data_IF_706747551732
#
_entry.id   IF_706747551732
#
_cell.length_a   1.000
_cell.length_b   1.000
_cell.length_c   1.000
_cell.angle_alpha   90.00
_cell.angle_beta   90.00
_cell.angle_gamma   90.00
#
_symmetry.space_group_name_H-M   'P 1'
#
loop_
_entity.id
_entity.type
_entity.pdbx_description
1 polymer ?
#
# COMPACT_ATOMS: atom_id res chain seq x y z
N UNK A 1 -6.47 39.06 -16.45
CA UNK A 1 -5.96 38.34 -15.85
C UNK A 1 -4.53 38.70 -15.83
N UNK A 2 -3.98 38.88 -17.15
CA UNK A 2 -2.67 39.45 -17.22
C UNK A 2 -1.65 40.26 -16.51
N UNK A 3 -2.70 41.18 -15.66
CA UNK A 3 -1.58 42.30 -14.90
C UNK A 3 -2.25 42.16 -13.71
N UNK A 4 -2.69 40.97 -13.16
CA UNK A 4 -2.71 40.73 -11.40
C UNK A 4 -2.08 39.25 -11.28
N UNK A 5 -0.61 38.34 -12.60
CA UNK A 5 0.29 38.35 -12.12
C UNK A 5 1.44 38.88 -12.26
N UNK A 6 1.92 40.44 -12.53
CA UNK A 6 2.78 41.17 -12.76
C UNK A 6 3.64 40.73 -11.33
N UNK A 7 4.95 40.16 -11.88
CA UNK A 7 5.94 39.65 -11.45
C UNK A 7 6.14 38.34 -10.95
N UNK A 8 5.20 37.49 -11.31
CA UNK A 8 5.45 35.98 -10.69
C UNK A 8 7.04 35.31 -11.07
N UNK A 9 6.73 35.58 -12.30
CA UNK A 9 7.95 34.49 -12.41
C UNK A 9 9.31 35.14 -11.63
N UNK A 10 9.20 36.21 -11.36
CA UNK A 10 10.66 36.81 -10.57
C UNK A 10 10.46 36.21 -8.81
N UNK A 11 9.44 35.87 -8.35
CA UNK A 11 9.00 35.47 -7.23
C UNK A 11 8.82 33.97 -7.44
N UNK A 12 8.31 33.59 -8.00
CA UNK A 12 8.79 31.69 -8.79
C UNK A 12 10.60 31.39 -8.48
N UNK A 13 10.92 32.13 -9.55
CA UNK A 13 12.36 31.94 -9.31
C UNK A 13 13.46 32.57 -8.19
N UNK A 14 13.64 33.67 -7.79
CA UNK A 14 13.89 34.25 -6.39
C UNK A 14 13.44 32.34 -5.19
N UNK A 15 12.19 31.94 -5.22
CA UNK A 15 11.75 31.39 -3.90
C UNK A 15 11.87 29.83 -4.56
N UNK A 16 12.25 29.24 -5.70
CA UNK A 16 12.47 28.35 -6.00
C UNK A 16 13.86 28.00 -5.94
N UNK A 17 15.17 29.53 -6.05
CA UNK A 17 16.23 29.30 -6.26
C UNK A 17 17.06 29.18 -4.68
N UNK A 18 16.30 29.94 -3.56
CA UNK A 18 16.22 29.93 -2.56
C UNK A 18 16.02 28.66 -1.37
N UNK A 19 15.11 28.12 -2.14
CA UNK A 19 14.56 26.72 -1.18
C UNK A 19 15.67 25.69 -1.65
N UNK A 20 15.68 25.34 -2.89
CA UNK A 20 16.96 24.78 -3.52
C UNK A 20 18.27 24.83 -2.93
N UNK A 21 18.72 25.95 -2.62
CA UNK A 21 19.97 26.49 -2.28
C UNK A 21 19.94 26.23 -1.11
N UNK A 22 19.41 26.11 -0.23
CA UNK A 22 18.89 26.09 1.65
C UNK A 22 19.83 24.61 1.98
N UNK A 23 20.27 25.25 3.31
CA UNK A 23 21.42 24.19 3.74
C UNK A 23 20.44 23.02 4.16
N UNK A 24 19.12 23.25 4.75
CA UNK A 24 18.44 21.85 5.04
C UNK A 24 17.41 21.35 4.17
N UNK A 25 17.28 21.99 2.77
CA UNK A 25 16.80 21.33 1.29
C UNK A 25 17.81 20.22 1.02
N UNK A 26 19.15 20.88 0.76
CA UNK A 26 19.85 20.37 0.41
C UNK A 26 20.79 18.82 1.00
N UNK A 27 20.43 19.08 2.99
CA UNK A 27 21.23 18.30 3.68
C UNK A 27 20.00 16.91 3.40
N UNK A 28 18.86 17.19 3.68
CA UNK A 28 17.53 16.38 3.54
C UNK A 28 17.56 15.38 2.20
N UNK A 29 17.30 16.10 1.17
CA UNK A 29 17.53 15.43 0.21
C UNK A 29 18.28 14.42 -0.42
N UNK A 30 20.11 15.03 -0.05
CA UNK A 30 21.44 13.68 -0.20
C UNK A 30 20.99 13.18 1.28
N UNK A 31 20.36 13.64 2.08
CA UNK A 31 20.74 12.15 2.88
C UNK A 31 19.83 11.47 2.79
N UNK A 32 18.72 11.39 2.40
CA UNK A 32 17.56 10.73 2.17
C UNK A 32 17.23 9.76 0.85
N UNK A 33 17.90 10.88 -0.23
CA UNK A 33 18.70 10.09 -1.17
C UNK A 33 19.56 8.53 -1.50
N UNK A 34 20.61 9.69 -0.37
CA UNK A 34 21.54 8.38 0.11
C UNK A 34 21.23 7.09 0.87
N UNK A 35 20.34 7.57 1.80
CA UNK A 35 19.89 6.38 2.36
C UNK A 35 18.66 5.23 1.52
N UNK A 36 17.94 5.66 0.62
CA UNK A 36 17.49 5.10 -0.51
C UNK A 36 17.90 4.62 -1.64
N UNK A 37 19.40 5.11 -1.68
CA UNK A 37 20.17 4.04 -2.22
C UNK A 37 21.34 3.07 -1.89
N UNK A 38 21.66 3.29 -0.67
CA UNK A 38 22.48 2.53 0.06
C UNK A 38 21.40 1.09 0.92
N UNK A 39 20.15 1.69 1.06
CA UNK A 39 19.73 0.87 2.26
C UNK A 39 19.31 0.01 1.66
N UNK A 40 18.01 -0.39 1.15
CA UNK A 40 17.75 -1.41 0.29
C UNK A 40 18.68 -2.48 -0.34
N UNK A 41 19.65 -1.97 -0.78
CA UNK A 41 20.97 -2.82 -1.46
C UNK A 41 21.81 -3.28 -0.11
N UNK A 42 21.80 -2.57 0.71
CA UNK A 42 22.59 -3.16 2.03
C UNK A 42 21.56 -4.12 2.34
N UNK A 43 20.42 -4.10 2.31
CA UNK A 43 19.33 -4.89 3.45
C UNK A 43 19.18 -6.35 2.86
N UNK A 44 19.14 -6.11 1.23
CA UNK A 44 18.76 -7.51 0.62
C UNK A 44 20.15 -8.23 0.66
N UNK A 45 21.30 -7.56 0.45
CA UNK A 45 22.79 -8.50 0.64
C UNK A 45 23.10 -8.84 1.94
N UNK A 46 22.89 -8.10 3.10
CA UNK A 46 23.20 -8.81 4.53
C UNK A 46 22.11 -9.93 4.82
N UNK A 47 20.48 -9.55 4.49
CA UNK A 47 20.04 -10.74 4.45
C UNK A 47 20.70 -11.98 3.77
N UNK A 48 20.69 -11.89 2.81
CA UNK A 48 21.18 -12.74 2.21
C UNK A 48 22.41 -13.57 2.44
N UNK A 49 23.44 -12.82 2.75
CA UNK A 49 24.74 -13.31 3.77
C UNK A 49 24.34 -14.02 5.03
N UNK A 50 22.99 -13.37 5.84
CA UNK A 50 23.00 -14.43 6.94
C UNK A 50 22.10 -15.42 6.55
N UNK A 51 21.32 -15.72 5.62
CA UNK A 51 20.87 -16.75 4.85
C UNK A 51 21.66 -18.13 4.29
N UNK A 52 23.11 -17.49 3.86
CA UNK A 52 24.07 -18.83 3.55
C UNK A 52 24.60 -19.24 4.39
N UNK A 53 24.67 -18.09 5.73
CA UNK A 53 25.66 -18.69 7.37
C UNK A 53 24.65 -19.46 7.94
N UNK A 54 23.51 -19.60 8.21
CA UNK A 54 22.68 -20.79 8.72
C UNK A 54 23.44 -21.63 7.80
N UNK A 55 23.79 -23.24 8.16
CA UNK A 55 24.20 -23.91 7.50
C UNK A 55 23.01 -24.62 6.78
N UNK A 56 22.61 -24.43 5.60
CA UNK A 56 22.16 -25.01 5.04
C UNK A 56 21.71 -26.56 5.80
N UNK A 57 20.71 -26.13 6.78
CA UNK A 57 19.94 -27.09 6.95
C UNK A 57 19.17 -27.68 5.79
N UNK A 58 19.70 -28.43 4.99
CA UNK A 58 19.22 -29.37 3.84
C UNK A 58 17.45 -29.25 4.44
N UNK A 59 16.68 -28.92 3.93
CA UNK A 59 15.42 -29.64 3.65
C UNK A 59 15.64 -30.74 3.63
N UNK A 60 16.71 -31.17 4.69
CA UNK A 60 16.63 -32.59 5.69
C UNK A 60 15.39 -31.87 6.00
N UNK A 61 14.24 -32.17 5.38
CA UNK A 61 13.38 -33.04 6.52
C UNK A 61 13.70 -33.09 7.35
N UNK A 62 13.50 -31.96 8.21
CA UNK A 62 13.49 -31.97 9.82
C UNK A 62 12.15 -33.28 9.90
N UNK A 63 12.69 -33.99 9.71
CA UNK A 63 12.47 -35.17 11.05
C UNK A 63 12.53 -34.47 11.80
N UNK A 64 12.21 -33.30 12.65
CA UNK A 64 11.40 -33.32 13.86
C UNK A 64 11.14 -34.96 14.33
N UNK A 65 12.49 -35.50 15.12
CA UNK A 65 11.81 -36.31 15.63
C UNK A 65 10.26 -36.04 16.87
N UNK A 66 9.74 -35.53 15.84
CA UNK A 66 8.37 -35.28 16.62
C UNK A 66 7.59 -36.40 16.93
N UNK A 67 7.52 -36.40 18.94
CA UNK A 67 6.80 -37.23 19.62
C UNK A 67 6.14 -37.87 18.47
N UNK A 68 5.51 -39.21 17.85
CA UNK A 68 4.77 -39.51 17.03
C UNK A 68 3.18 -39.08 17.42
N UNK A 69 3.07 -38.77 15.93
CA UNK A 69 1.56 -37.61 15.89
C UNK A 69 0.22 -38.46 16.40
N UNK A 70 -0.25 -38.26 17.20
CA UNK A 70 -1.23 -38.99 17.91
C UNK A 70 -2.22 -39.12 17.16
N UNK A 71 -2.14 -39.55 15.80
CA UNK A 71 -3.27 -39.16 14.62
C UNK A 71 -4.52 -40.55 15.12
N UNK A 72 -4.58 -41.04 16.50
CA UNK A 72 -5.39 -41.82 16.51
C UNK A 72 -6.67 -41.33 17.30
N UNK A 73 -6.60 -39.96 17.08
CA UNK A 73 -8.23 -38.59 17.63
C UNK A 73 -8.75 -39.28 15.80
N UNK A 74 -8.19 -39.17 15.08
CA UNK A 74 -9.58 -39.90 13.78
C UNK A 74 -9.56 -40.84 13.93
N UNK A 75 -11.43 -40.73 13.97
CA UNK A 75 -11.98 -42.37 14.33
C UNK A 75 -12.84 -42.31 12.75
N UNK A 76 -13.14 -41.17 11.91
CA UNK A 76 -13.88 -41.20 10.77
C UNK A 76 -13.76 -40.37 9.84
N UNK A 77 -13.46 -40.89 8.23
CA UNK A 77 -13.14 -40.14 7.43
C UNK A 77 -14.07 -40.60 6.42
N UNK A 78 -14.24 -39.31 5.78
CA UNK A 78 -16.02 -39.22 5.03
C UNK A 78 -15.38 -38.60 3.57
N UNK A 79 -15.41 -39.45 2.65
CA UNK A 79 -14.64 -39.69 1.39
C UNK A 79 -15.68 -38.38 0.67
N UNK A 80 -15.41 -37.73 -0.47
CA UNK A 80 -16.31 -36.79 -1.37
C UNK A 80 -15.28 -36.70 -2.71
N UNK A 81 -16.28 -37.32 -3.77
CA UNK A 81 -15.83 -37.45 -5.21
C UNK A 81 -16.00 -36.26 -6.26
N UNK A 82 -15.62 -35.08 -6.06
CA UNK A 82 -16.84 -34.23 -7.35
C UNK A 82 -15.99 -33.90 -8.71
N UNK A 83 -15.32 -35.16 -8.50
CA UNK A 83 -14.95 -35.30 -10.43
C UNK A 83 -15.65 -35.40 -10.99
N UNK A 84 -15.68 -34.90 -12.34
CA UNK A 84 -17.02 -34.95 -13.30
C UNK A 84 -16.96 -36.19 -14.12
N UNK A 85 -15.28 -36.38 -14.57
CA UNK A 85 -15.39 -37.14 -15.50
C UNK A 85 -14.55 -38.76 -14.94
N UNK A 86 -13.92 -38.41 -14.00
CA UNK A 86 -13.07 -40.45 -13.82
C UNK A 86 -13.14 -40.01 -11.62
N UNK A 87 -13.38 -40.75 -11.58
CA UNK A 87 -13.09 -40.92 -10.13
C UNK A 87 -12.06 -41.10 -9.51
N UNK A 88 -11.38 -40.78 -8.63
CA UNK A 88 -9.95 -41.07 -8.07
C UNK A 88 -10.19 -42.43 -7.22
N UNK A 89 -8.89 -42.98 -7.47
CA UNK A 89 -8.72 -44.88 -7.27
C UNK A 89 -8.25 -44.86 -5.80
N UNK A 90 -9.74 -44.36 -4.39
CA UNK A 90 -9.29 -44.83 -3.20
C UNK A 90 -9.26 -45.95 -2.33
N UNK A 91 -8.94 -46.96 -3.17
CA UNK A 91 -9.14 -48.28 -2.88
C UNK A 91 -7.93 -48.61 -1.91
N UNK A 92 -6.87 -48.35 -2.09
CA UNK A 92 -5.76 -48.52 -1.40
C UNK A 92 -5.44 -47.51 0.23
N UNK A 93 -6.45 -46.30 0.16
CA UNK A 93 -6.61 -45.51 1.18
C UNK A 93 -6.59 -46.53 2.61
N UNK A 94 -7.51 -47.12 2.71
CA UNK A 94 -7.57 -47.88 4.29
C UNK A 94 -6.53 -49.03 4.09
N UNK A 95 -5.50 -49.33 3.80
CA UNK A 95 -4.26 -50.33 3.75
C UNK A 95 -3.41 -49.19 4.49
N UNK A 96 -3.16 -47.99 3.68
CA UNK A 96 -2.25 -47.18 4.22
C UNK A 96 -2.80 -46.60 5.58
N UNK A 97 -3.95 -46.18 6.13
CA UNK A 97 -4.26 -46.17 7.46
C UNK A 97 -4.16 -47.13 8.14
N UNK A 98 -4.47 -48.00 7.79
CA UNK A 98 -3.70 -49.53 8.60
C UNK A 98 -2.11 -49.43 9.05
N UNK A 99 -1.55 -49.50 8.16
CA UNK A 99 -0.06 -48.88 7.68
C UNK A 99 0.41 -48.07 9.20
N UNK A 100 -0.60 -46.98 9.04
CA UNK A 100 0.05 -45.92 9.56
C UNK A 100 -0.66 -45.69 10.69
N UNK A 101 -0.99 -47.12 11.68
CA UNK A 101 -2.29 -47.53 13.19
C UNK A 101 -3.12 -46.47 12.84
N UNK A 102 -3.53 -45.75 12.31
CA UNK A 102 -5.28 -45.11 11.77
C UNK A 102 -6.23 -46.61 11.95
N UNK A 103 -6.48 -46.62 12.67
CA UNK A 103 -8.46 -47.42 13.03
C UNK A 103 -9.76 -46.32 13.09
N UNK A 104 -9.28 -45.76 11.69
CA UNK A 104 -10.48 -45.06 11.22
C UNK A 104 -11.69 -45.73 10.22
N UNK A 105 -13.47 -45.24 10.52
CA UNK A 105 -14.14 -45.85 9.62
C UNK A 105 -14.03 -45.19 8.47
N UNK A 106 -14.08 -45.00 7.39
CA UNK A 106 -14.09 -44.85 6.10
C UNK A 106 -15.62 -44.59 5.38
N UNK A 107 -16.35 -43.46 5.81
CA UNK A 107 -17.52 -43.38 4.69
C UNK A 107 -17.33 -42.97 3.35
N UNK A 108 -18.04 -43.61 2.22
CA UNK A 108 -17.76 -42.72 1.22
C UNK A 108 -19.56 -41.98 0.84
N UNK A 109 -19.38 -41.09 0.34
CA UNK A 109 -20.86 -40.36 -0.07
C UNK A 109 -20.76 -39.58 -1.66
N UNK A 110 -19.99 -40.44 -2.05
CA UNK A 110 -19.92 -40.07 -3.57
C UNK A 110 -19.90 -38.82 -4.06
N UNK A 111 -20.47 -37.74 -4.69
CA UNK A 111 -20.12 -36.51 -5.11
C UNK A 111 -21.01 -35.36 -3.76
N UNK A 112 -21.88 -36.99 -3.05
CA UNK A 112 -23.15 -35.61 -2.13
C UNK A 112 -21.70 -34.68 -0.80
N UNK A 113 -21.80 -33.67 -0.95
CA UNK A 113 -20.60 -32.73 -0.72
C UNK A 113 -21.70 -32.23 0.84
N UNK A 114 -22.70 -32.08 0.40
CA UNK A 114 -23.90 -31.41 1.40
C UNK A 114 -24.29 -32.24 2.63
N UNK A 115 -24.39 -33.56 2.18
CA UNK A 115 -25.01 -34.45 3.20
C UNK A 115 -23.74 -34.97 3.79
N UNK A 116 -22.30 -34.88 3.65
CA UNK A 116 -20.99 -35.29 4.13
C UNK A 116 -20.59 -33.97 5.59
N UNK A 117 -21.04 -32.94 4.63
CA UNK A 117 -20.67 -31.73 5.34
C UNK A 117 -21.52 -31.78 6.54
N UNK A 118 -23.19 -32.20 6.38
CA UNK A 118 -24.14 -31.88 7.46
C UNK A 118 -23.92 -33.25 8.40
N UNK A 119 -23.21 -34.29 7.97
CA UNK A 119 -22.71 -35.65 9.37
C UNK A 119 -21.51 -34.91 9.90
N UNK A 120 -20.58 -34.31 9.21
CA UNK A 120 -19.54 -33.71 10.12
C UNK A 120 -19.82 -32.97 10.66
N UNK A 121 -20.55 -31.73 10.89
CA UNK A 121 -20.75 -30.60 11.29
C UNK A 121 -20.66 -31.03 13.32
N UNK A 122 -19.86 -30.14 13.72
CA UNK A 122 -19.86 -30.31 14.96
C UNK A 122 -19.33 -31.93 15.73
N UNK A 123 -18.45 -32.70 14.88
CA UNK A 123 -17.83 -34.22 15.35
C UNK A 123 -16.11 -33.47 15.33
N UNK A 124 -15.87 -34.07 16.53
CA UNK A 124 -14.57 -33.45 17.42
C UNK A 124 -13.30 -34.77 16.63
N UNK A 125 -13.59 -36.26 16.28
CA UNK A 125 -12.99 -37.30 15.13
C UNK A 125 -13.15 -37.09 14.21
N UNK A 126 -13.75 -36.45 13.03
CA UNK A 126 -13.96 -36.51 11.74
C UNK A 126 -13.14 -36.08 10.93
N UNK A 127 -12.87 -36.20 9.75
CA UNK A 127 -12.27 -35.48 8.88
C UNK A 127 -13.09 -36.11 7.55
N UNK A 128 -12.88 -35.02 6.77
CA UNK A 128 -13.53 -34.66 5.11
C UNK A 128 -12.08 -34.80 4.13
N UNK A 129 -12.77 -36.31 3.34
CA UNK A 129 -10.71 -35.56 2.15
C UNK A 129 -11.87 -35.64 0.92
N UNK A 130 -11.81 -34.35 0.20
CA UNK A 130 -12.79 -34.30 -1.42
C UNK A 130 -11.59 -34.17 -1.91
N UNK A 131 -12.05 -35.34 -2.75
CA UNK A 131 -11.21 -35.11 -4.31
C UNK A 131 -12.12 -34.14 -5.45
N UNK A 132 -11.33 -33.36 -6.19
CA UNK A 132 -11.72 -32.39 -7.20
C UNK A 132 -10.48 -32.65 -8.16
N UNK A 133 -11.51 -32.32 -10.23
CA UNK A 133 -10.84 -32.44 -10.97
C UNK A 133 -10.54 -31.02 -11.40
N UNK A 134 -9.19 -30.77 -11.61
CA UNK A 134 -8.98 -29.38 -12.31
C UNK A 134 -8.05 -29.49 -13.25
N UNK A 135 -9.34 -29.09 -14.31
CA UNK A 135 -8.36 -29.59 -15.80
C UNK A 135 -8.03 -31.13 -16.07
N UNK A 136 -6.71 -31.71 -16.27
CA UNK A 136 -5.94 -32.83 -16.56
C UNK A 136 -5.49 -33.46 -15.01
N UNK A 137 -5.79 -32.58 -13.85
CA UNK A 137 -5.00 -32.64 -12.61
C UNK A 137 -6.30 -33.18 -11.92
N UNK A 138 -5.88 -34.03 -11.06
CA UNK A 138 -7.02 -34.50 -9.79
C UNK A 138 -5.97 -33.21 -8.58
N UNK A 139 -6.83 -33.08 -8.29
CA UNK A 139 -6.62 -32.43 -6.27
C UNK A 139 -7.85 -33.54 -4.95
N UNK A 140 -6.19 -33.66 -4.03
CA UNK A 140 -7.37 -34.22 -2.41
C UNK A 140 -6.83 -33.26 -1.56
N UNK A 141 -7.65 -32.87 -1.23
CA UNK A 141 -7.87 -31.66 -0.19
C UNK A 141 -8.09 -32.64 0.77
N UNK A 142 -7.91 -31.64 2.44
CA UNK A 142 -8.48 -32.44 3.66
C UNK A 142 -9.65 -31.31 3.82
N UNK A 143 -10.70 -31.52 4.88
CA UNK A 143 -11.95 -30.65 5.00
C UNK A 143 -12.07 -30.97 6.11
N UNK A 144 -12.22 -29.60 6.87
CA UNK A 144 -12.03 -30.21 8.58
C UNK A 144 -13.78 -29.59 8.95
N UNK A 145 -14.71 -30.27 9.29
CA UNK A 145 -15.99 -29.79 9.62
C UNK A 145 -16.10 -28.02 10.42
N UNK A 146 -17.20 -27.75 10.35
CA UNK A 146 -17.33 -26.58 11.41
C UNK A 146 -17.33 -26.48 12.52
N UNK A 147 -16.40 -26.18 13.40
CA UNK A 147 -16.86 -26.37 15.21
C UNK A 147 -15.78 -27.55 15.50
N UNK A 148 -15.35 -28.32 14.31
CA UNK A 148 -13.95 -29.06 14.71
C UNK A 148 -13.41 -28.83 16.16
N UNK A 149 -12.96 -30.00 16.81
CA UNK A 149 -11.87 -29.77 18.18
C UNK A 149 -10.82 -30.80 17.63
N UNK A 150 -10.53 -31.29 16.38
CA UNK A 150 -9.25 -31.87 15.97
C UNK A 150 -8.20 -31.10 15.82
N UNK A 151 -7.19 -31.12 16.92
CA UNK A 151 -5.93 -29.80 16.89
C UNK A 151 -5.30 -29.88 15.21
N UNK A 152 -5.16 -29.15 15.11
CA UNK A 152 -4.56 -28.43 13.97
C UNK A 152 -3.20 -29.17 13.38
N UNK A 153 -2.32 -29.35 14.29
CA UNK A 153 -1.50 -30.41 13.95
C UNK A 153 -1.75 -32.17 13.75
N UNK A 154 -3.02 -32.48 14.06
CA UNK A 154 -3.89 -33.81 14.09
C UNK A 154 -3.59 -33.61 12.65
N UNK A 155 -4.54 -32.84 12.04
CA UNK A 155 -4.84 -32.53 11.01
C UNK A 155 -3.48 -32.50 9.51
N UNK A 156 -2.57 -31.35 9.94
CA UNK A 156 -1.58 -31.11 9.44
C UNK A 156 -0.55 -32.44 9.20
N UNK A 157 -0.61 -33.44 10.38
CA UNK A 157 -0.22 -34.78 10.35
C UNK A 157 -0.59 -35.43 9.23
N UNK A 158 -2.14 -35.91 9.07
CA UNK A 158 -2.82 -36.11 8.33
C UNK A 158 -2.84 -35.93 6.52
N UNK A 159 -2.41 -34.65 6.28
CA UNK A 159 -2.32 -33.83 5.19
C UNK A 159 -0.63 -34.38 4.74
N UNK A 160 0.36 -35.07 5.51
CA UNK A 160 1.51 -35.21 5.13
C UNK A 160 1.55 -36.40 4.47
N UNK A 161 0.63 -37.68 5.43
CA UNK A 161 0.42 -39.21 4.98
C UNK A 161 -0.92 -38.82 3.99
N UNK A 162 -1.34 -38.20 3.43
CA UNK A 162 -2.53 -38.06 2.18
C UNK A 162 -1.20 -37.69 1.17
N UNK A 163 -0.54 -36.61 1.13
CA UNK A 163 0.41 -36.19 0.07
C UNK A 163 1.35 -37.39 -0.18
N UNK A 164 1.86 -38.20 0.57
CA UNK A 164 2.79 -39.72 0.48
C UNK A 164 1.85 -40.53 -0.43
N UNK A 165 0.27 -40.74 0.15
CA UNK A 165 -0.74 -41.38 -1.12
C UNK A 165 -1.04 -40.79 -2.25
N UNK A 166 -1.12 -39.35 -2.40
CA UNK A 166 -1.50 -38.64 -3.44
C UNK A 166 -0.30 -38.56 -4.38
N UNK A 167 1.03 -38.60 -3.89
CA UNK A 167 2.35 -39.47 -4.95
C UNK A 167 2.63 -40.42 -5.85
N UNK A 168 1.72 -41.15 -4.86
CA UNK A 168 1.28 -42.86 -5.28
C UNK A 168 0.56 -43.07 -6.20
N UNK A 169 -0.41 -42.35 -6.57
CA UNK A 169 -1.61 -41.96 -7.28
C UNK A 169 -1.12 -40.90 -8.34
N UNK A 170 -0.45 -40.41 -8.18
CA UNK A 170 -0.18 -39.32 -9.38
C UNK A 170 -1.28 -38.04 -9.04
N UNK A 171 -2.04 -37.83 -8.17
CA UNK A 171 -2.47 -36.95 -7.80
C UNK A 171 -2.32 -35.89 -6.92
N UNK A 172 -2.13 -34.33 -7.23
CA UNK A 172 -1.63 -33.65 -6.59
C UNK A 172 -2.58 -33.18 -5.12
N UNK A 173 -2.17 -33.01 -4.10
CA UNK A 173 -2.92 -32.92 -2.92
C UNK A 173 -2.67 -31.83 -2.42
N UNK A 174 -3.58 -30.64 -1.96
CA UNK A 174 -3.72 -29.25 -1.08
C UNK A 174 -2.93 -29.73 0.04
N UNK A 175 -1.89 -28.89 -0.16
CA UNK A 175 -0.83 -28.52 0.98
C UNK A 175 -1.47 -27.70 2.32
N UNK A 176 -2.61 -27.16 2.83
CA UNK A 176 -2.94 -27.09 4.13
C UNK A 176 -4.98 -28.08 4.32
N UNK A 177 -4.83 -28.23 5.70
CA UNK A 177 -6.44 -28.92 5.95
C UNK A 177 -7.37 -27.58 5.86
N UNK A 178 -8.44 -27.48 5.02
CA UNK A 178 -9.32 -26.41 4.89
C UNK A 178 -10.57 -26.65 6.10
N UNK A 179 -10.81 -25.77 6.85
CA UNK A 179 -12.32 -25.42 7.87
C UNK A 179 -13.39 -25.20 6.77
N UNK A 180 -14.23 -26.20 7.24
CA UNK A 180 -15.71 -25.95 6.42
C UNK A 180 -16.49 -25.05 7.72
N UNK A 181 -17.13 -23.78 6.93
CA UNK A 181 -18.25 -23.11 7.94
C UNK A 181 -18.01 -21.67 7.93
N UNK A 182 -16.60 -20.98 7.25
CA UNK A 182 -16.71 -19.91 6.82
C UNK A 182 -16.14 -19.91 5.38
N UNK A 183 -17.65 -20.21 4.65
CA UNK A 183 -17.37 -19.80 3.41
C UNK A 183 -16.81 -18.38 3.08
N UNK A 184 -15.47 -18.66 1.47
CA UNK A 184 -14.49 -18.19 1.24
C UNK A 184 -13.20 -17.62 1.87
N UNK A 185 -13.13 -18.74 2.38
CA UNK A 185 -11.51 -19.00 2.09
C UNK A 185 -11.47 -19.38 0.64
N UNK A 186 -11.86 -18.93 -0.09
CA UNK A 186 -11.20 -19.46 -1.62
C UNK A 186 -9.10 -19.66 -1.52
N UNK A 187 -9.72 -20.75 -2.37
CA UNK A 187 -8.12 -21.20 -2.48
C UNK A 187 -7.45 -20.26 -3.09
N UNK A 188 -6.50 -19.33 -2.21
CA UNK A 188 -6.09 -18.61 -2.26
C UNK A 188 -4.60 -18.76 -2.93
N UNK A 189 -4.45 -18.91 -3.91
CA UNK A 189 -3.04 -19.39 -4.76
C UNK A 189 -2.10 -18.63 -3.89
N UNK A 190 -0.94 -19.39 -3.11
CA UNK A 190 -0.21 -18.58 -2.32
C UNK A 190 0.78 -17.84 -2.98
N UNK A 191 0.33 -17.48 -4.67
CA UNK A 191 1.26 -16.43 -5.48
C UNK A 191 0.07 -14.99 -5.19
N UNK A 192 -0.96 -15.56 -4.90
CA UNK A 192 -2.45 -14.31 -4.90
C UNK A 192 -2.25 -13.50 -3.41
N UNK A 193 -2.18 -14.83 -2.54
CA UNK A 193 -1.74 -13.99 -1.34
C UNK A 193 -0.82 -13.05 -1.28
N UNK A 194 0.40 -13.64 -1.77
CA UNK A 194 1.60 -13.01 -1.77
C UNK A 194 1.62 -11.43 -2.43
N UNK A 195 0.60 -11.60 -3.82
CA UNK A 195 0.29 -10.19 -4.32
C UNK A 195 -0.50 -9.18 -3.91
N UNK A 196 -1.79 -9.96 -2.68
CA UNK A 196 -2.19 -8.93 -1.95
C UNK A 196 -1.43 -8.34 -0.90
N UNK A 197 -0.47 -9.14 -0.42
CA UNK A 197 0.30 -8.31 0.41
C UNK A 197 1.14 -7.27 -0.01
N UNK A 198 1.79 -7.66 -0.70
CA UNK A 198 2.39 -5.97 -2.04
C UNK A 198 2.07 -5.45 -1.91
N UNK A 199 0.78 -5.31 -2.66
CA UNK A 199 -0.66 -4.50 -2.84
C UNK A 199 -0.83 -3.76 -1.33
N UNK A 200 -1.10 -4.17 -0.68
CA UNK A 200 -1.34 -3.59 1.02
C UNK A 200 0.08 -2.72 1.43
N UNK A 201 1.04 -3.46 1.38
CA UNK A 201 2.35 -2.88 1.64
C UNK A 201 3.08 -1.24 0.70
N UNK A 202 2.94 -1.84 -0.31
CA UNK A 202 3.06 -0.98 -1.39
C UNK A 202 2.02 0.44 -1.16
N UNK A 203 0.82 0.38 -1.72
CA UNK A 203 -0.19 1.33 -0.85
C UNK A 203 0.04 2.21 0.34
N UNK A 204 0.15 1.40 1.76
CA UNK A 204 0.51 2.02 2.43
C UNK A 204 1.61 3.01 3.20
N UNK A 205 3.06 2.33 2.46
CA UNK A 205 4.17 2.84 2.23
C UNK A 205 3.98 4.45 1.40
N UNK A 206 2.98 4.21 0.11
CA UNK A 206 2.72 5.57 -0.91
C UNK A 206 2.14 6.46 -0.06
N UNK A 207 1.02 6.06 0.72
CA UNK A 207 0.40 7.13 2.08
C UNK A 207 0.90 8.06 2.81
N UNK A 208 1.95 7.16 3.29
CA UNK A 208 2.94 7.55 4.37
C UNK A 208 4.04 8.63 3.99
N UNK A 209 4.89 8.08 2.90
CA UNK A 209 5.42 9.29 2.36
C UNK A 209 4.88 10.08 1.52
N UNK A 210 3.34 10.12 1.06
CA UNK A 210 2.79 11.40 0.43
C UNK A 210 2.07 12.27 2.01
N UNK A 211 2.13 11.59 3.02
CA UNK A 211 1.19 12.46 4.33
C UNK A 211 2.39 13.06 4.57
N UNK A 212 3.88 12.52 4.78
CA UNK A 212 5.16 13.00 5.67
C UNK A 212 5.47 14.18 4.99
N UNK A 213 5.50 14.12 3.33
CA UNK A 213 5.75 14.96 2.35
C UNK A 213 5.05 16.21 1.73
N UNK A 214 3.52 15.72 2.21
CA UNK A 214 2.45 16.96 1.92
C UNK A 214 2.71 17.55 3.41
N UNK A 215 3.35 17.38 4.35
CA UNK A 215 3.05 17.59 6.41
C UNK A 215 4.15 19.00 5.69
N UNK A 216 5.43 18.10 5.59
CA UNK A 216 6.76 18.94 5.35
C UNK A 216 6.87 19.93 4.23
N UNK A 217 5.98 20.23 2.83
CA UNK A 217 6.24 20.96 2.20
C UNK A 217 4.41 22.04 2.59
N UNK A 218 3.81 21.48 2.84
CA UNK A 218 2.59 22.52 3.41
C UNK A 218 3.61 23.25 4.60
N UNK A 219 3.86 22.44 5.79
CA UNK A 219 4.35 23.39 6.79
C UNK A 219 5.90 24.56 6.27
N UNK A 220 5.82 23.81 5.59
CA UNK A 220 7.55 25.26 4.70
C UNK A 220 6.49 26.16 3.91
N UNK A 221 5.93 25.77 3.36
CA UNK A 221 4.86 27.26 2.55
C UNK A 221 4.71 28.49 3.63
N UNK A 222 3.82 27.61 4.74
CA UNK A 222 3.39 28.05 5.76
C UNK A 222 4.44 28.88 6.35
N UNK A 223 5.38 28.67 6.91
CA UNK A 223 7.14 29.18 7.51
C UNK A 223 6.98 29.93 6.51
N UNK A 224 7.06 29.98 5.47
CA UNK A 224 7.58 31.06 4.18
C UNK A 224 7.09 32.19 3.99
N UNK A 225 5.59 31.87 4.20
CA UNK A 225 4.61 33.03 4.18
C UNK A 225 4.95 33.86 5.64
N UNK A 226 4.88 33.46 6.71
CA UNK A 226 4.71 33.93 8.18
C UNK A 226 5.84 34.71 8.12
N UNK A 227 6.59 34.29 7.84
CA UNK A 227 8.22 34.60 8.17
C UNK A 227 8.72 35.92 7.04
N UNK A 228 8.04 36.33 6.03
CA UNK A 228 8.20 37.22 4.96
C UNK A 228 6.87 38.36 5.25
N UNK A 229 5.87 38.02 5.90
CA UNK A 229 5.08 38.78 6.66
C UNK A 229 5.38 39.57 8.14
N UNK A 230 5.88 38.79 8.79
CA UNK A 230 7.00 39.71 10.04
C UNK A 230 8.02 40.22 9.69
N UNK A 231 8.87 39.78 8.77
CA UNK A 231 9.97 40.73 8.05
C UNK A 231 9.21 41.88 7.31
N UNK A 232 9.81 43.41 7.40
CA UNK A 232 10.30 44.40 6.81
C UNK A 232 9.83 44.45 5.00
N UNK A 233 10.04 42.82 4.69
CA UNK A 233 10.48 43.02 3.57
C UNK A 233 9.16 42.57 2.51
N UNK A 234 8.35 42.38 2.72
CA UNK A 234 6.72 42.30 2.58
C UNK A 234 6.33 43.79 1.94
N UNK A 235 6.53 44.61 2.92
CA UNK A 235 6.52 46.18 2.24
C UNK A 235 6.98 46.45 0.98
N UNK A 236 8.71 45.93 0.86
CA UNK A 236 9.16 46.18 -0.38
C UNK A 236 8.46 45.51 -1.43
N UNK A 237 8.21 44.36 -1.21
CA UNK A 237 8.26 43.49 -2.13
C UNK A 237 6.41 43.78 -3.06
N UNK A 238 5.52 44.46 -2.06
CA UNK A 238 4.37 44.65 -2.34
C UNK A 238 4.24 46.06 -3.20
N UNK A 239 5.43 47.00 -3.35
CA UNK A 239 5.62 48.21 -4.24
C UNK A 239 5.89 47.65 -5.80
N UNK A 240 6.69 46.25 -5.67
CA UNK A 240 7.18 45.91 -7.15
C UNK A 240 5.98 44.69 -8.02
N UNK A 241 5.49 44.03 -6.74
CA UNK A 241 4.63 42.88 -6.80
C UNK A 241 3.52 42.67 -6.40
N UNK A 242 2.35 41.78 -7.18
CA UNK A 242 0.81 41.99 -6.84
C UNK A 242 1.10 40.86 -5.44
N UNK A 243 0.29 40.70 -4.83
CA UNK A 243 -0.21 39.90 -3.23
C UNK A 243 -0.63 38.36 -4.14
N UNK A 244 -1.23 38.58 -5.56
CA UNK A 244 -1.81 37.40 -5.70
C UNK A 244 -0.50 36.23 -6.16
N UNK A 245 0.50 37.29 -7.42
CA UNK A 245 1.37 36.85 -7.84
C UNK A 245 2.81 36.41 -6.63
N UNK A 246 2.82 36.80 -5.51
CA UNK A 246 3.46 36.55 -4.56
C UNK A 246 2.83 35.20 -3.93
N UNK A 247 1.57 34.54 -3.70
CA UNK A 247 1.68 33.45 -2.84
C UNK A 247 1.67 32.32 -3.78
N UNK A 248 1.29 32.80 -5.08
CA UNK A 248 1.30 31.64 -6.41
C UNK A 248 2.51 31.41 -6.83
N UNK A 249 3.44 32.31 -7.15
CA UNK A 249 5.05 32.38 -7.09
C UNK A 249 5.28 31.06 -6.23
N UNK A 250 5.36 31.80 -4.93
CA UNK A 250 5.91 30.63 -3.53
C UNK A 250 5.28 29.28 -3.67
N UNK A 251 3.72 28.85 -3.85
CA UNK A 251 2.56 27.91 -4.02
C UNK A 251 3.79 26.69 -4.87
N UNK A 252 3.52 27.64 -6.26
CA UNK A 252 4.35 26.55 -7.34
C UNK A 252 5.98 26.25 -7.27
N UNK A 253 6.66 27.12 -6.54
CA UNK A 253 8.03 27.22 -6.53
C UNK A 253 8.38 25.69 -5.48
N UNK A 254 7.94 25.94 -4.03
CA UNK A 254 7.88 25.06 -3.39
C UNK A 254 7.18 23.53 -3.58
N UNK A 255 6.28 23.65 -4.31
CA UNK A 255 5.47 22.45 -4.69
C UNK A 255 6.62 21.86 -6.19
N UNK A 256 7.33 22.51 -6.60
CA UNK A 256 8.27 22.01 -7.51
C UNK A 256 9.63 21.60 -6.81
N UNK A 257 9.90 22.06 -5.76
CA UNK A 257 10.95 21.54 -5.09
C UNK A 257 10.98 20.13 -4.53
N UNK A 258 9.28 20.06 -3.89
CA UNK A 258 8.96 18.93 -3.48
C UNK A 258 9.01 17.87 -4.60
N UNK A 259 8.47 18.27 -5.36
CA UNK A 259 8.41 17.24 -6.61
C UNK A 259 10.11 16.33 -7.01
N UNK A 260 10.53 17.30 -7.32
CA UNK A 260 12.30 17.16 -7.75
C UNK A 260 13.24 16.37 -6.75
N UNK A 261 12.59 16.63 -5.32
CA UNK A 261 12.95 16.07 -4.01
C UNK A 261 12.35 14.14 -4.44
N UNK A 262 10.98 14.43 -4.42
CA UNK A 262 11.01 12.91 -4.87
C UNK A 262 10.93 11.88 -5.74
N UNK A 263 11.15 12.46 -6.98
CA UNK A 263 11.65 11.78 -8.11
C UNK A 263 13.29 11.37 -7.38
N UNK A 264 13.80 12.14 -7.22
CA UNK A 264 15.69 12.34 -6.57
C UNK A 264 15.45 10.69 -5.17
N UNK A 265 14.38 10.65 -4.67
CA UNK A 265 14.05 9.11 -3.93
C UNK A 265 13.76 7.88 -4.24
N UNK A 266 12.92 8.18 -5.48
CA UNK A 266 12.63 7.03 -6.54
C UNK A 266 13.13 6.36 -7.08
N UNK A 267 14.10 7.72 -7.73
CA UNK A 267 15.55 7.57 -8.40
C UNK A 267 16.30 6.65 -7.89
N UNK A 268 16.54 6.85 -6.34
CA UNK A 268 17.70 6.28 -5.98
C UNK A 268 17.37 4.87 -4.98
N UNK A 269 16.19 4.94 -4.96
CA UNK A 269 15.30 3.45 -4.24
C UNK A 269 15.25 2.56 -5.73
N UNK A 270 14.97 2.86 -7.14
CA UNK A 270 14.78 2.15 -8.50
C UNK A 270 16.55 2.15 -8.50
N UNK A 271 17.14 2.17 -8.47
CA UNK A 271 18.54 2.17 -8.82
C UNK A 271 19.35 0.84 -7.65
N UNK A 272 18.60 1.36 -6.19
CA UNK A 272 19.28 0.59 -4.84
C UNK A 272 19.00 -0.54 -5.41
N UNK A 273 17.34 -1.08 -5.68
CA UNK A 273 16.72 -2.51 -5.88
C UNK A 273 17.79 -2.91 -6.96
N UNK A 274 18.11 -1.99 -8.00
CA UNK A 274 18.55 -2.55 -9.38
C UNK A 274 20.18 -3.40 -9.02
N UNK A 275 20.38 -2.63 -8.03
CA UNK A 275 22.27 -2.93 -7.78
C UNK A 275 22.10 -3.88 -6.33
N UNK A 276 20.98 -4.21 -5.78
CA UNK A 276 20.72 -5.51 -4.72
C UNK A 276 20.38 -6.31 -5.17
N UNK A 277 19.50 -6.48 -6.29
CA UNK A 277 18.77 -7.82 -6.87
C UNK A 277 20.53 -8.05 -7.78
N UNK A 278 20.98 -7.32 -8.25
CA UNK A 278 21.85 -7.91 -9.22
C UNK A 278 23.17 -8.57 -8.20
N UNK A 279 23.57 -7.71 -7.07
CA UNK A 279 24.32 -8.77 -6.25
C UNK A 279 23.80 -9.66 -5.58
N UNK A 280 22.88 -9.47 -5.13
CA UNK A 280 22.27 -11.05 -4.49
C UNK A 280 22.07 -12.15 -5.39
N UNK A 281 21.58 -12.51 -6.40
CA UNK A 281 21.53 -12.99 -7.74
C UNK A 281 23.03 -13.65 -7.98
N UNK A 282 24.02 -12.95 -8.03
CA UNK A 282 25.74 -13.08 -8.30
C UNK A 282 26.16 -14.01 -6.97
N UNK A 283 24.70 -14.05 -6.00
CA UNK A 283 25.60 -14.84 -4.97
C UNK A 283 24.56 -16.12 -4.64
N UNK A 284 23.37 -15.63 -4.94
CA UNK A 284 22.86 -17.00 -5.01
C UNK A 284 21.60 -16.90 -6.24
N UNK A 285 21.94 -17.83 -7.28
CA UNK A 285 21.22 -17.29 -8.91
C UNK A 285 19.38 -17.85 -8.60
N UNK A 286 19.45 -18.98 -7.70
CA UNK A 286 18.28 -19.65 -7.11
C UNK A 286 17.72 -19.00 -5.39
N UNK A 287 17.96 -17.79 -5.48
CA UNK A 287 17.26 -17.27 -4.42
C UNK A 287 15.74 -17.27 -4.40
N UNK A 288 15.25 -17.65 -3.17
CA UNK A 288 13.47 -17.52 -2.55
C UNK A 288 13.14 -16.45 -2.13
N UNK A 289 14.44 -15.25 -2.30
CA UNK A 289 13.73 -13.74 -1.51
C UNK A 289 12.72 -13.41 -2.09
N UNK A 290 11.72 -13.15 -0.84
CA UNK A 290 10.48 -12.67 -1.02
C UNK A 290 10.26 -11.42 -1.69
N UNK A 291 11.16 -10.36 -1.50
CA UNK A 291 11.22 -9.24 -2.30
C UNK A 291 12.44 -9.06 -3.77
N UNK A 292 12.58 -10.06 -4.23
CA UNK A 292 13.08 -10.60 -5.56
C UNK A 292 12.32 -11.15 -6.49
N UNK A 293 11.66 -12.58 -5.85
CA UNK A 293 10.08 -12.46 -6.34
C UNK A 293 9.08 -11.58 -6.74
N UNK A 294 9.26 -10.82 -6.05
CA UNK A 294 7.79 -9.84 -5.65
C UNK A 294 8.24 -8.77 -6.98
N UNK A 295 9.89 -8.26 -7.46
CA UNK A 295 9.82 -7.52 -8.46
C UNK A 295 10.17 -8.57 -9.63
N UNK A 296 10.31 -9.57 -9.58
CA UNK A 296 10.20 -10.79 -10.66
C UNK A 296 8.78 -11.10 -11.29
N UNK A 297 8.15 -10.52 -10.21
CA UNK A 297 6.52 -10.65 -10.12
C UNK A 297 5.83 -9.26 -10.92
N UNK A 298 6.18 -7.77 -10.16
CA UNK A 298 5.97 -6.75 -11.11
C UNK A 298 6.24 -6.96 -11.80
N UNK A 299 7.24 -7.16 -12.83
CA UNK A 299 7.98 -7.46 -13.80
C UNK A 299 6.95 -7.53 -14.84
N UNK A 300 6.83 -8.73 -14.64
CA UNK A 300 6.00 -9.84 -15.47
C UNK A 300 4.30 -9.36 -15.59
N UNK A 301 3.88 -8.44 -14.55
CA UNK A 301 2.88 -7.64 -14.55
C UNK A 301 2.55 -6.51 -15.35
N UNK A 302 3.61 -5.98 -15.58
CA UNK A 302 3.89 -4.25 -15.64
C UNK A 302 3.61 -4.35 -17.31
N UNK A 303 2.73 -5.16 -17.71
CA UNK A 303 2.16 -4.87 -19.18
C UNK A 303 0.88 -3.89 -18.66
N UNK A 304 0.30 -3.85 -17.50
CA UNK A 304 -0.59 -3.45 -16.94
C UNK A 304 -0.43 -2.32 -15.56
N UNK A 305 0.53 -2.76 -15.24
CA UNK A 305 0.71 -2.06 -13.99
C UNK A 305 2.01 -1.18 -14.03
N UNK A 306 2.52 -0.34 -14.08
CA UNK A 306 3.29 0.95 -14.41
C UNK A 306 3.47 1.09 -15.46
N UNK A 307 2.10 1.35 -16.28
CA UNK A 307 2.49 2.02 -17.47
C UNK A 307 2.98 3.22 -17.64
N UNK A 308 3.40 3.49 -19.02
CA UNK A 308 3.94 5.38 -19.00
C UNK A 308 2.57 6.25 -18.94
N UNK A 309 1.61 5.76 -18.81
CA UNK A 309 0.54 6.87 -18.88
C UNK A 309 -0.32 6.53 -17.42
N UNK A 310 0.06 5.21 -16.80
CA UNK A 310 -0.33 5.52 -15.18
C UNK A 310 0.60 6.23 -14.90
N UNK A 311 1.98 6.33 -14.31
CA UNK A 311 2.86 6.49 -14.23
C UNK A 311 2.70 8.28 -13.97
N UNK A 312 2.61 8.70 -15.21
CA UNK A 312 2.69 10.35 -15.63
C UNK A 312 1.15 10.66 -14.96
N UNK A 313 0.18 9.99 -15.24
CA UNK A 313 -1.66 10.03 -14.15
C UNK A 313 -0.91 10.20 -12.35
N UNK A 314 -0.39 9.11 -12.21
CA UNK A 314 -0.40 9.26 -10.99
C UNK A 314 0.81 10.92 -10.15
N UNK A 315 1.86 10.76 -11.10
CA UNK A 315 2.53 11.65 -10.82
C UNK A 315 1.98 13.15 -10.88
N UNK A 316 1.20 13.39 -11.87
CA UNK A 316 0.46 14.38 -12.20
C UNK A 316 -0.55 15.07 -10.67
N UNK A 317 -1.29 13.49 -10.53
CA UNK A 317 -2.18 13.47 -8.75
C UNK A 317 -1.40 14.25 -7.81
N UNK A 318 0.08 13.52 -7.85
CA UNK A 318 0.82 13.98 -6.75
C UNK A 318 1.03 15.80 -6.32
N UNK A 319 1.10 16.22 -7.78
CA UNK A 319 1.72 17.83 -8.46
C UNK A 319 0.73 18.57 -7.49
N UNK A 320 -0.70 17.93 -8.43
CA UNK A 320 -1.61 18.59 -7.93
C UNK A 320 -2.37 18.59 -6.01
N UNK A 321 -2.04 17.56 -5.96
CA UNK A 321 -2.35 17.41 -4.77
C UNK A 321 -1.24 18.04 -3.53
N UNK A 322 0.04 18.39 -4.04
CA UNK A 322 0.71 18.84 -3.28
C UNK A 322 -0.18 20.38 -3.17
N UNK A 323 0.00 21.03 -4.27
CA UNK A 323 -0.38 22.33 -4.64
C UNK A 323 -1.79 22.55 -3.90
N UNK A 324 -2.76 21.83 -3.63
CA UNK A 324 -4.01 21.57 -3.13
C UNK A 324 -3.97 21.77 -1.47
N UNK A 325 -2.88 20.80 -1.26
CA UNK A 325 -2.26 21.05 0.69
C UNK A 325 -1.91 22.08 0.53
N UNK A 326 -0.76 22.68 -0.07
CA UNK A 326 0.54 23.68 0.07
C UNK A 326 -0.52 24.68 -0.09
N UNK A 327 -1.21 25.14 -0.75
CA UNK A 327 -2.40 26.28 -0.80
C UNK A 327 -3.61 26.48 0.32
N UNK A 328 -3.76 25.79 1.15
CA UNK A 328 -4.43 25.34 2.17
C UNK A 328 -3.34 25.79 3.58
N UNK A 329 -2.44 25.19 3.43
CA UNK A 329 -1.21 26.22 4.26
C UNK A 329 -0.44 27.22 4.41
N UNK A 330 -0.12 27.30 3.21
CA UNK A 330 -0.27 28.86 2.74
C UNK A 330 -1.11 30.06 3.60
N UNK A 331 -3.01 29.51 3.11
CA UNK A 331 -3.66 30.31 3.70
C UNK A 331 -3.63 30.72 5.52
N UNK A 332 -3.06 29.58 5.69
CA UNK A 332 -3.36 29.11 7.46
C UNK A 332 -1.69 30.38 7.56
N UNK A 333 -0.56 30.50 7.00
CA UNK A 333 0.52 31.02 7.21
C UNK A 333 0.09 32.41 6.87
N UNK A 334 -0.49 32.77 6.16
CA UNK A 334 -1.26 34.48 5.97
C UNK A 334 -1.80 34.57 7.21
N UNK A 335 -2.73 33.94 7.64
CA UNK A 335 -3.82 34.35 8.99
C UNK A 335 -3.09 34.39 10.08
N UNK A 336 -1.84 33.25 10.38
CA UNK A 336 -0.56 34.02 11.47
C UNK A 336 -0.02 35.53 11.07
N UNK A 337 0.37 36.24 12.34
CA UNK A 337 1.09 37.51 12.55
C UNK A 337 2.21 37.17 12.75
N UNK A 338 2.94 36.58 13.61
CA UNK A 338 3.86 35.83 14.16
C UNK A 338 4.20 34.48 13.82
N UNK A 339 5.20 34.38 14.31
CA UNK A 339 5.88 33.05 14.15
C UNK A 339 5.33 31.74 14.69
N UNK A 340 4.96 32.48 16.49
CA UNK A 340 4.51 31.71 17.35
C UNK A 340 2.87 31.23 17.11
N UNK A 341 2.52 31.96 16.38
CA UNK A 341 1.05 31.71 15.97
C UNK A 341 0.57 30.85 14.98
N UNK A 342 1.61 30.71 14.55
CA UNK A 342 1.30 29.61 12.91
C UNK A 342 0.88 28.35 13.43
N UNK A 343 1.21 28.01 14.99
CA UNK A 343 0.82 26.11 14.94
C UNK A 343 -1.26 26.32 14.76
N UNK A 344 -1.94 27.79 15.01
CA UNK A 344 -3.00 27.55 15.65
C UNK A 344 -3.04 28.43 14.36
N UNK A 345 -2.74 28.97 13.65
CA UNK A 345 -3.04 29.53 12.06
C UNK A 345 -3.53 28.55 11.37
N UNK A 346 -2.39 27.22 11.21
CA UNK A 346 -2.09 26.05 10.42
C UNK A 346 -2.92 24.76 10.63
N UNK A 347 -4.18 24.84 12.28
CA UNK A 347 -4.33 23.72 12.32
C UNK A 347 -5.33 23.71 11.34
N UNK A 348 -6.13 23.91 10.51
CA UNK A 348 -7.26 23.58 9.38
C UNK A 348 -6.39 22.61 8.50
N UNK A 349 -5.18 23.19 8.53
CA UNK A 349 -4.37 22.53 7.25
C UNK A 349 -4.02 21.23 7.99
N UNK A 350 -3.59 20.85 8.96
CA UNK A 350 -3.28 19.84 10.02
C UNK A 350 -4.30 18.83 10.28
N UNK A 351 -5.47 19.61 10.51
CA UNK A 351 -6.84 18.73 11.02
C UNK A 351 -7.41 18.11 9.59
N UNK A 352 -7.12 18.92 8.44
CA UNK A 352 -7.59 18.41 7.15
C UNK A 352 -6.78 17.18 6.77
N UNK A 353 -5.19 17.38 6.54
CA UNK A 353 -4.20 16.38 6.13
C UNK A 353 -4.36 15.44 6.70
N UNK A 354 -4.78 15.40 8.68
CA UNK A 354 -5.14 14.30 9.39
C UNK A 354 -6.03 13.51 9.18
N UNK A 355 -7.27 14.13 9.28
CA UNK A 355 -8.52 13.21 8.35
C UNK A 355 -8.63 12.63 7.13
N UNK A 356 -7.75 13.33 6.41
CA UNK A 356 -7.94 12.25 5.32
C UNK A 356 -7.08 11.28 4.76
N UNK A 357 -5.49 11.16 5.89
CA UNK A 357 -4.95 10.50 6.05
C UNK A 357 -5.88 9.32 6.80
N UNK A 358 -6.35 9.61 7.84
CA UNK A 358 -6.80 8.66 8.48
C UNK A 358 -8.06 7.71 7.48
N UNK A 359 -9.11 8.85 7.11
CA UNK A 359 -9.86 8.24 6.62
C UNK A 359 -9.40 7.25 5.03
N UNK A 360 -8.16 7.49 4.75
CA UNK A 360 -7.76 7.01 3.34
C UNK A 360 -7.12 5.20 4.01
N UNK A 361 -6.60 5.27 5.10
CA UNK A 361 -6.20 4.32 5.98
C UNK A 361 -7.31 3.55 6.01
N UNK A 362 -8.81 4.00 6.91
CA UNK A 362 -9.45 2.47 7.53
C UNK A 362 -10.85 2.76 6.86
N UNK A 363 -11.40 3.61 5.66
CA UNK A 363 -12.09 3.67 5.03
C UNK A 363 -11.65 3.62 3.38
N UNK A 364 -10.84 3.36 2.59
CA UNK A 364 -10.23 3.94 1.53
C UNK A 364 -9.60 2.14 1.35
N UNK A 365 -10.03 0.77 2.01
CA UNK A 365 -9.65 -0.54 1.70
C UNK A 365 -8.10 -0.72 1.58
N UNK A 366 -7.44 0.47 2.31
CA UNK A 366 -5.62 0.25 2.19
C UNK A 366 -4.87 -0.69 3.27
N UNK A 367 -6.31 -1.00 4.31
CA UNK A 367 -5.11 -2.10 4.96
C UNK A 367 -6.06 -3.48 5.11
N UNK A 368 -7.16 -3.47 4.04
CA UNK A 368 -8.16 -4.81 3.38
C UNK A 368 -7.22 -4.89 2.35
N UNK A 369 -6.45 -4.16 1.56
CA UNK A 369 -5.93 -4.53 0.00
C UNK A 369 -6.61 -4.76 -0.75
N UNK A 370 -7.87 -3.80 -0.70
CA UNK A 370 -8.66 -3.22 -1.77
C UNK A 370 -8.32 -2.29 -2.75
N UNK A 371 -8.45 -2.63 -3.92
CA UNK A 371 -7.86 -1.36 -4.78
C UNK A 371 -9.24 -1.36 -5.18
N UNK A 372 -10.61 -1.66 -5.21
CA UNK A 372 -11.61 -1.76 -5.78
C UNK A 372 -12.27 0.30 -5.87
N UNK A 373 -13.27 0.54 -6.67
CA UNK A 373 -13.64 1.68 -6.66
C UNK A 373 -14.23 2.16 -5.27
N UNK A 374 -14.18 3.43 -4.71
CA UNK A 374 -14.22 4.41 -3.89
C UNK A 374 -14.18 5.45 -4.10
N UNK A 375 -15.87 5.62 -3.21
CA UNK A 375 -16.73 7.07 -2.95
C UNK A 375 -14.89 8.49 -2.56
N UNK A 376 -14.03 7.83 -2.12
CA UNK A 376 -12.89 8.50 -1.64
C UNK A 376 -12.29 9.06 -2.54
N UNK A 377 -12.26 8.19 -3.80
CA UNK A 377 -11.30 8.43 -5.30
C UNK A 377 -11.87 10.25 -5.41
N UNK A 378 -13.11 10.33 -5.49
CA UNK A 378 -13.83 11.42 -5.41
C UNK A 378 -13.26 12.59 -4.86
N UNK A 379 -13.03 12.63 -3.81
CA UNK A 379 -13.03 13.68 -2.95
C UNK A 379 -11.33 13.91 -2.78
N UNK A 380 -11.38 15.23 -3.23
CA UNK A 380 -10.22 15.66 -3.52
C UNK A 380 -8.73 15.30 -2.33
N UNK A 381 -8.78 15.99 -0.96
CA UNK A 381 -8.28 15.71 -0.52
C UNK A 381 -7.89 13.92 0.10
N UNK A 382 -8.88 13.44 -0.02
CA UNK A 382 -8.51 11.50 -0.05
C UNK A 382 -7.86 10.98 -1.50
N UNK A 383 -8.27 11.36 -2.46
CA UNK A 383 -7.80 11.05 -3.79
C UNK A 383 -7.00 11.50 -4.00
N UNK A 384 -6.03 12.20 -3.85
CA UNK A 384 -4.22 12.71 -3.80
C UNK A 384 -3.71 11.66 -3.16
N UNK A 385 -4.44 11.18 -1.49
CA UNK A 385 -3.87 9.88 -0.94
C UNK A 385 -3.86 8.59 -1.63
N UNK A 386 -4.65 7.98 -1.91
CA UNK A 386 -4.70 6.90 -2.46
C UNK A 386 -4.97 6.33 -4.17
N UNK A 387 -5.42 7.82 -4.70
CA UNK A 387 -5.32 7.18 -6.32
C UNK A 387 -4.08 7.49 -6.64
N UNK A 388 -3.07 7.87 -6.53
CA UNK A 388 -1.68 7.57 -7.08
C UNK A 388 -1.37 6.45 -7.33
N UNK A 389 -1.76 5.35 -6.19
CA UNK A 389 -1.58 4.21 -5.64
C UNK A 389 -2.54 3.17 -6.55
N UNK A 390 -3.46 3.16 -6.57
CA UNK A 390 -4.73 2.49 -7.37
C UNK A 390 -4.13 2.65 -8.79
N UNK A 391 -3.92 4.02 -9.13
CA UNK A 391 -3.49 4.25 -10.23
C UNK A 391 -2.48 3.47 -11.28
N UNK A 392 -1.07 3.57 -9.95
CA UNK A 392 0.20 2.66 -10.69
C UNK A 392 0.18 1.67 -10.55
N UNK A 393 -0.78 0.82 -9.75
CA UNK A 393 -0.95 -0.46 -9.83
C UNK A 393 -2.44 -0.96 -11.00
N UNK A 394 -2.44 -0.12 -12.06
CA UNK A 394 -3.99 -0.26 -12.99
C UNK A 394 -5.30 -1.09 -12.09
N UNK A 395 -5.37 -0.82 -10.99
CA UNK A 395 -6.20 -0.81 -10.54
C UNK A 395 -7.63 -0.05 -10.95
N UNK A 396 -7.80 1.20 -11.37
CA UNK A 396 -8.56 1.90 -11.94
C UNK A 396 -8.64 2.25 -13.19
N UNK A 397 -9.90 2.49 -14.03
CA UNK A 397 -9.72 3.07 -15.20
C UNK A 397 -9.00 4.39 -15.55
N UNK A 398 -8.09 4.72 -16.77
CA UNK A 398 -7.76 5.99 -16.93
C UNK A 398 -8.99 6.88 -16.99
N UNK A 399 -10.24 6.32 -17.51
CA UNK A 399 -11.29 7.83 -17.56
C UNK A 399 -11.46 8.08 -16.08
N UNK A 400 -11.61 7.47 -15.13
CA UNK A 400 -11.87 7.71 -13.86
C UNK A 400 -10.81 8.77 -13.14
N UNK A 401 -9.68 8.06 -13.44
CA UNK A 401 -8.38 8.72 -12.62
C UNK A 401 -8.01 9.86 -13.44
N UNK A 402 -8.88 10.26 -14.87
CA UNK A 402 -9.22 11.67 -15.33
C UNK A 402 -10.13 12.15 -14.59
N UNK A 403 -11.02 11.93 -14.79
CA UNK A 403 -11.95 12.65 -14.09
C UNK A 403 -11.50 13.39 -12.30
N UNK A 404 -10.95 12.02 -11.88
CA UNK A 404 -10.47 12.73 -10.38
C UNK A 404 -9.54 13.57 -10.21
N UNK A 405 -8.50 13.23 -11.52
CA UNK A 405 -7.62 14.67 -11.23
C UNK A 405 -8.19 15.51 -12.04
N UNK A 406 -9.31 15.99 -12.55
CA UNK A 406 -10.05 17.12 -12.92
C UNK A 406 -10.39 17.78 -11.84
N UNK A 407 -11.23 16.61 -11.03
CA UNK A 407 -11.60 17.42 -9.61
C UNK A 407 -11.21 18.63 -8.89
N UNK A 408 -9.44 17.19 -8.53
CA UNK A 408 -8.73 17.67 -7.69
C UNK A 408 -7.75 19.04 -8.21
N UNK A 409 -7.67 19.17 -9.20
CA UNK A 409 -7.23 20.52 -10.37
C UNK A 409 -7.93 21.30 -9.78
N UNK A 410 -9.69 21.40 -10.46
CA UNK A 410 -10.74 22.33 -9.58
C UNK A 410 -10.12 22.87 -8.64
N UNK A 411 -10.22 22.15 -7.66
CA UNK A 411 -10.44 22.19 -6.19
C UNK A 411 -8.95 22.87 -5.70
N UNK A 412 -7.52 22.34 -6.48
CA UNK A 412 -6.11 23.21 -6.04
C UNK A 412 -6.89 24.14 -6.86
N UNK A 413 -7.32 24.86 -7.70
CA UNK A 413 -7.30 26.23 -8.13
C UNK A 413 -8.29 26.83 -7.29
N UNK A 414 -9.13 26.44 -6.80
CA UNK A 414 -10.64 27.52 -5.99
C UNK A 414 -9.72 27.27 -5.00
N UNK A 415 -9.10 26.59 -4.17
CA UNK A 415 -8.11 26.66 -2.42
C UNK A 415 -7.23 27.92 -2.66
N UNK A 416 -6.65 27.47 -3.86
CA UNK A 416 -5.32 29.09 -4.63
C UNK A 416 -5.97 29.88 -4.39
N UNK A 417 -6.79 30.21 -5.08
CA UNK A 417 -7.79 31.56 -5.11
C UNK A 417 -7.88 32.24 -4.20
N UNK A 418 -8.91 31.43 -2.83
CA UNK A 418 -9.11 31.59 -2.17
C UNK A 418 -7.75 32.34 -0.82
N UNK A 419 -6.79 31.38 -0.62
CA UNK A 419 -5.66 31.91 -0.27
C UNK A 419 -5.07 33.01 -0.34
N UNK A 420 -4.97 33.17 -2.16
CA UNK A 420 -4.56 34.54 -2.48
C UNK A 420 -5.61 35.21 -1.93
N UNK A 421 -6.73 35.72 -2.06
CA UNK A 421 -7.63 36.59 -1.39
C UNK A 421 -7.05 36.84 -0.11
N UNK A 422 -7.24 35.65 0.77
CA UNK A 422 -6.72 35.97 1.96
C UNK A 422 -5.45 36.42 2.30
N UNK A 423 -4.39 36.30 1.79
CA UNK A 423 -3.11 36.82 1.87
C UNK A 423 -3.26 38.46 1.15
N UNK A 424 -4.03 38.30 0.26
CA UNK A 424 -4.30 40.30 -0.09
C UNK A 424 -4.75 40.86 0.82
N UNK A 425 -5.74 40.19 2.13
CA UNK A 425 -6.69 41.02 2.96
C UNK A 425 -5.82 41.25 3.90
N UNK A 426 -4.55 39.94 4.48
CA UNK A 426 -4.56 40.29 5.52
C UNK A 426 -2.54 40.32 5.42
N UNK A 427 -2.00 40.73 4.24
CA UNK A 427 0.07 40.52 4.13
C UNK A 427 -0.15 42.27 5.39
N UNK A 428 -0.75 43.06 5.05
CA UNK A 428 -0.39 44.46 6.06
C UNK A 428 -1.19 44.29 7.35
N UNK A 429 -1.80 43.21 7.66
CA UNK A 429 -2.66 43.36 8.91
C UNK A 429 -1.57 42.70 10.39
N UNK A 430 -1.62 43.46 11.60
CA UNK A 430 -0.44 43.44 12.12
C UNK A 430 -1.18 42.70 13.37
N UNK A 431 -2.57 42.82 13.83
CA UNK A 431 -3.52 42.68 14.68
C UNK A 431 -3.22 41.04 15.10
N UNK A 432 -4.00 41.00 16.20
CA UNK A 432 -4.37 39.56 16.78
C UNK A 432 -4.56 38.81 15.59
N UNK A 433 -4.74 37.23 15.55
CA UNK A 433 -5.48 36.15 14.93
C UNK A 433 -6.50 36.35 14.73
N UNK A 434 -6.76 36.20 13.31
CA UNK A 434 -8.63 37.16 13.15
C UNK A 434 -9.01 35.47 13.03
N UNK A 435 -10.14 35.66 13.61
CA UNK A 435 -11.08 34.65 14.00
C UNK A 435 -12.10 34.48 12.50
N UNK A 436 -12.76 32.97 11.94
CA UNK A 436 -12.77 33.06 10.87
C UNK A 436 -14.17 33.95 10.50
N UNK A 437 -14.90 34.48 11.04
CA UNK A 437 -16.55 35.28 10.86
C UNK A 437 -15.86 36.74 10.53
N UNK A 438 -14.71 36.92 11.16
CA UNK A 438 -14.17 38.43 10.80
C UNK A 438 -13.34 38.35 9.49
N UNK A 439 -12.62 37.36 9.26
CA UNK A 439 -12.18 37.08 7.76
C UNK A 439 -12.87 37.14 6.44
N UNK A 440 -13.92 36.26 6.78
CA UNK A 440 -15.30 36.09 5.69
C UNK A 440 -15.84 37.64 5.85
N UNK A 441 -15.57 38.29 6.51
CA UNK A 441 -16.41 39.89 6.48
C UNK A 441 -15.37 40.74 5.95
N UNK A 442 -14.00 40.52 5.41
CA UNK A 442 -13.12 41.29 5.24
C UNK A 442 -13.07 40.73 3.70
N UNK A 443 -13.29 39.61 3.35
CA UNK A 443 -12.90 39.13 1.99
C UNK A 443 -14.68 39.89 1.64
N UNK A 444 -15.41 40.23 1.78
CA UNK A 444 -16.86 40.37 1.06
C UNK A 444 -17.03 41.84 0.58
N UNK A 445 -15.72 43.01 1.44
CA UNK A 445 -15.29 44.09 0.97
C UNK A 445 -14.04 44.18 0.13
#
# INVERSE_FOLDING_TARGET
>A
MKNQLRGFSKVFSFTFKEHVKSKGYKNSTILIALLCLLLPAAVMTGLEMTSGDEPQTEQTQVQQQEAPLDLSQVKNIYLVDMSEDKKADMTELPVLLEQAGIDAQIKDYGSDFDSAAGDCDGSADTLMIVTQQKGSEYTMNIVLPDGSSLAEETAQGFDSLLMAYADSLSVASGGQPQYYGDAEQDNVDPMESFKQIVIIIFTFLNLMVLYFFVLAYGQGVANSVVTEKSSKLMESMLVAVKPAAIILGKLLAITLTGIIQLFSWIFGLAISFFIGSKIVLSINPDTDMMIIQGFKMLGNMAEGILSPANCIMALLMIMTGMLLYCALAGAGGAMASKAEDLSSANAIFSLVLVASFLVSIYAGGVMEGDMTDSILDWIPFTSVMITPAKVLMGAIPLWKTLSCFAITVVTAVLVTLIAGKIYKSLVLYKGEPLKLNKLIKMMRG
#
